data_IF_913442688745
#
_entry.id   IF_913442688745
#
_cell.length_a   1.000
_cell.length_b   1.000
_cell.length_c   1.000
_cell.angle_alpha   90.00
_cell.angle_beta   90.00
_cell.angle_gamma   90.00
#
_symmetry.space_group_name_H-M   'P 1'
#
loop_
_entity.id
_entity.type
_entity.pdbx_description
1 polymer ?
#
# COMPACT_ATOMS: atom_id res chain seq x y z
N UNK A 1 5.18 -15.80 6.00
CA UNK A 1 6.04 -15.38 4.84
C UNK A 1 6.75 -14.07 5.22
N UNK A 2 8.12 -13.31 5.83
CA UNK A 2 7.84 -11.58 6.31
C UNK A 2 7.88 -11.06 5.03
N UNK A 3 7.47 -9.72 5.14
CA UNK A 3 7.07 -8.42 3.99
C UNK A 3 7.47 -8.24 3.14
N UNK A 4 9.09 -7.98 3.59
CA UNK A 4 10.47 -8.08 2.75
C UNK A 4 10.37 -8.82 1.44
N UNK A 5 10.31 -10.65 1.90
CA UNK A 5 10.34 -11.17 0.83
C UNK A 5 8.96 -11.51 0.17
N UNK A 6 8.18 -11.02 1.01
CA UNK A 6 6.68 -10.56 -0.17
C UNK A 6 7.01 -9.51 -1.16
N UNK A 7 7.39 -8.54 -0.70
CA UNK A 7 7.78 -7.23 -1.74
C UNK A 7 8.71 -8.09 -2.97
N UNK A 8 9.74 -8.49 -2.48
CA UNK A 8 10.33 -9.31 -3.24
C UNK A 8 9.71 -10.52 -4.49
N UNK A 9 9.15 -10.96 -3.92
CA UNK A 9 8.01 -12.15 -4.76
C UNK A 9 6.80 -11.50 -5.90
N UNK A 10 6.41 -10.26 -5.06
CA UNK A 10 5.53 -9.69 -5.69
C UNK A 10 6.34 -9.15 -7.18
N UNK A 11 7.73 -7.92 -6.77
CA UNK A 11 8.41 -7.76 -8.07
C UNK A 11 8.36 -8.68 -9.02
N UNK A 12 9.24 -9.77 -8.50
CA UNK A 12 9.53 -10.68 -9.55
C UNK A 12 7.86 -11.40 -9.99
N UNK A 13 6.96 -11.26 -9.99
CA UNK A 13 5.47 -11.76 -10.25
C UNK A 13 5.27 -10.87 -11.38
N UNK A 14 4.98 -9.41 -11.18
CA UNK A 14 4.73 -7.77 -11.78
C UNK A 14 5.91 -7.30 -12.76
N UNK A 15 7.24 -7.65 -12.26
CA UNK A 15 8.06 -7.12 -13.37
C UNK A 15 7.66 -5.42 -13.55
N UNK A 16 7.39 -5.49 -14.99
CA UNK A 16 7.03 -3.80 -15.31
C UNK A 16 6.11 -3.47 -14.50
N UNK A 17 4.76 -4.62 -14.52
CA UNK A 17 3.40 -4.21 -14.12
C UNK A 17 3.72 -3.78 -12.48
N UNK A 18 4.59 -3.57 -11.97
CA UNK A 18 4.26 -3.49 -10.25
C UNK A 18 4.44 -1.74 -10.04
N UNK A 19 2.97 -1.83 -9.68
CA UNK A 19 3.01 -0.52 -9.23
C UNK A 19 3.80 0.30 -8.34
N UNK A 20 4.49 1.92 -8.85
CA UNK A 20 5.15 2.04 -7.81
C UNK A 20 4.63 3.53 -8.22
N UNK A 21 3.91 3.89 -6.55
CA UNK A 21 3.13 4.97 -6.41
C UNK A 21 4.01 6.05 -6.08
N UNK A 22 4.16 7.55 -7.26
CA UNK A 22 4.73 8.71 -6.37
C UNK A 22 4.00 10.41 -6.17
N UNK A 23 4.18 10.78 -5.22
CA UNK A 23 3.85 12.52 -4.89
C UNK A 23 4.69 13.04 -5.06
N UNK A 24 5.24 14.22 -6.06
CA UNK A 24 5.72 15.09 -5.92
C UNK A 24 5.34 16.18 -5.09
N UNK A 25 3.49 16.27 -4.96
CA UNK A 25 3.28 17.39 -4.85
C UNK A 25 1.89 17.52 -4.16
N UNK A 26 1.51 18.05 -2.94
CA UNK A 26 0.36 18.02 -2.62
C UNK A 26 -0.19 18.76 -2.01
N UNK A 27 -1.65 19.40 -1.69
CA UNK A 27 -2.35 20.50 -0.70
C UNK A 27 -3.12 19.67 0.29
N UNK A 28 -2.86 20.58 1.47
CA UNK A 28 -3.82 20.06 2.70
C UNK A 28 -4.47 21.44 3.03
N UNK A 29 -5.97 20.99 3.42
CA UNK A 29 -6.76 21.93 3.77
C UNK A 29 -7.04 21.43 5.79
N UNK A 30 -6.73 21.82 6.77
CA UNK A 30 -7.76 21.68 7.82
C UNK A 30 -8.26 22.48 8.63
N UNK A 31 -9.58 22.61 8.80
CA UNK A 31 -10.25 23.10 9.57
C UNK A 31 -10.48 23.05 11.65
N UNK A 32 -9.78 23.45 12.04
CA UNK A 32 -9.34 23.47 13.40
C UNK A 32 -10.69 23.12 13.97
N UNK A 33 -11.48 24.30 13.80
CA UNK A 33 -12.95 24.35 14.48
C UNK A 33 -13.87 23.25 14.06
N UNK A 34 -13.63 22.51 12.84
CA UNK A 34 -14.63 21.78 12.55
C UNK A 34 -13.79 20.04 12.64
N UNK A 35 -12.48 20.34 12.76
CA UNK A 35 -11.53 19.11 12.64
C UNK A 35 -11.80 18.55 11.33
N UNK A 36 -12.48 19.24 10.09
CA UNK A 36 -12.40 18.41 9.18
C UNK A 36 -11.30 18.82 8.11
N UNK A 37 -10.98 17.71 7.50
CA UNK A 37 -9.25 17.90 6.46
C UNK A 37 -9.85 17.31 5.02
N UNK A 38 -8.55 18.80 4.05
CA UNK A 38 -8.98 17.74 2.89
C UNK A 38 -7.80 17.71 2.19
N UNK A 39 -7.49 16.95 1.64
CA UNK A 39 -6.06 16.42 0.75
C UNK A 39 -6.26 16.46 -0.62
N UNK A 40 -5.23 17.21 -1.20
CA UNK A 40 -5.10 16.84 -3.01
C UNK A 40 -3.77 16.65 -3.42
N UNK A 41 -3.53 15.45 -4.06
CA UNK A 41 -2.01 15.37 -4.70
C UNK A 41 -2.31 14.86 -6.48
N UNK A 42 -1.20 14.89 -7.24
CA UNK A 42 -1.19 14.78 -8.26
C UNK A 42 -0.19 13.20 -7.71
N UNK A 43 -1.03 11.66 -8.07
CA UNK A 43 -0.58 10.60 -8.24
C UNK A 43 -0.17 9.89 -9.43
N UNK A 44 1.14 9.57 -9.41
CA UNK A 44 1.43 8.90 -10.48
C UNK A 44 1.43 7.42 -9.92
N UNK A 45 1.70 6.48 -11.16
CA UNK A 45 1.72 4.95 -10.91
C UNK A 45 3.15 4.05 -11.24
N UNK A 46 4.42 5.08 -11.87
CA UNK A 46 5.50 4.67 -12.86
C UNK A 46 5.11 5.31 -13.76
N UNK A 47 6.35 5.12 -15.12
CA UNK A 47 6.94 6.25 -15.88
C UNK A 47 5.82 5.97 -17.27
N UNK A 48 4.69 4.67 -17.39
CA UNK A 48 3.70 4.84 -18.34
C UNK A 48 2.05 4.83 -17.55
N UNK A 49 2.43 5.37 -16.84
CA UNK A 49 0.29 5.34 -16.24
C UNK A 49 0.33 6.99 -16.26
N UNK A 50 -0.31 8.08 -16.82
CA UNK A 50 -0.72 9.30 -16.87
C UNK A 50 -0.87 9.52 -15.10
N UNK A 51 -0.47 10.91 -14.79
CA UNK A 51 -1.00 11.33 -13.33
C UNK A 51 -2.18 11.63 -13.32
N UNK A 52 -2.91 11.32 -12.05
CA UNK A 52 -4.23 11.41 -11.66
C UNK A 52 -4.17 12.55 -10.43
N UNK A 53 -5.71 12.76 -10.76
CA UNK A 53 -5.96 14.23 -9.73
C UNK A 53 -6.50 12.84 -8.24
N UNK A 54 -5.86 12.91 -7.41
CA UNK A 54 -6.91 12.21 -6.10
C UNK A 54 -7.12 13.44 -5.15
N UNK A 55 -8.21 13.21 -4.12
CA UNK A 55 -9.07 14.06 -3.24
C UNK A 55 -9.33 13.28 -2.21
N UNK A 56 -9.39 13.47 -1.15
CA UNK A 56 -9.69 12.63 0.14
C UNK A 56 -9.76 13.73 1.44
N UNK A 57 -11.52 13.59 2.22
CA UNK A 57 -11.90 13.99 3.00
C UNK A 57 -11.28 13.19 4.51
N UNK A 58 -11.05 14.13 5.76
CA UNK A 58 -10.67 12.73 6.47
C UNK A 58 -10.83 14.05 7.73
N UNK A 59 -10.70 13.51 9.53
CA UNK A 59 -10.76 14.06 10.65
C UNK A 59 -8.98 14.32 11.14
N UNK A 60 -8.42 13.97 10.48
CA UNK A 60 -6.87 14.22 9.63
C UNK A 60 -5.93 14.24 9.20
N UNK A 61 -4.59 14.53 9.18
CA UNK A 61 -3.75 14.50 7.96
C UNK A 61 -3.53 12.84 6.95
N UNK A 62 -3.32 12.10 8.23
CA UNK A 62 -3.67 10.76 7.22
C UNK A 62 -4.32 9.68 6.79
N UNK A 63 -5.16 10.21 7.84
CA UNK A 63 -6.82 9.78 7.12
C UNK A 63 -7.34 10.54 6.47
N UNK A 64 -7.21 11.92 5.74
CA UNK A 64 -7.69 12.52 4.73
C UNK A 64 -6.64 11.39 3.30
N UNK A 65 -5.57 11.35 3.78
CA UNK A 65 -4.11 10.97 2.33
C UNK A 65 -5.49 9.50 2.19
N UNK A 66 -5.20 8.88 3.58
CA UNK A 66 -5.20 7.22 3.06
C UNK A 66 -7.10 7.18 2.32
N UNK A 67 -7.81 7.99 2.53
CA UNK A 67 -9.17 7.82 2.31
C UNK A 67 -9.05 8.65 0.51
N UNK A 68 -8.53 9.74 0.44
CA UNK A 68 -7.75 9.65 -1.15
C UNK A 68 -7.30 8.66 -1.87
N UNK A 69 -6.51 8.12 -1.01
CA UNK A 69 -6.15 6.37 -2.14
C UNK A 69 -6.39 5.83 -2.19
N UNK A 70 -7.67 5.04 -1.17
CA UNK A 70 -8.59 4.11 -0.88
C UNK A 70 -9.70 4.74 -2.27
N UNK A 71 -10.26 6.06 -2.17
CA UNK A 71 -11.46 6.16 -3.16
C UNK A 71 -10.94 5.67 -4.44
N UNK A 72 -9.59 5.95 -4.57
CA UNK A 72 -9.09 5.77 -6.00
C UNK A 72 -8.61 4.50 -6.36
N UNK A 73 -8.05 3.56 -6.03
CA UNK A 73 -7.69 2.22 -6.13
C UNK A 73 -8.50 1.19 -5.50
N UNK A 74 -9.57 1.27 -4.48
CA UNK A 74 -10.32 0.25 -3.84
C UNK A 74 -11.21 -0.13 -4.89
N UNK A 75 -11.87 0.95 -6.23
CA UNK A 75 -12.95 0.26 -6.69
C UNK A 75 -12.12 -0.86 -7.76
N UNK A 76 -10.88 -0.61 -8.21
CA UNK A 76 -9.87 -1.68 -9.02
C UNK A 76 -9.39 -3.11 -7.68
N UNK A 77 -9.05 -2.21 -6.85
CA UNK A 77 -8.66 -3.41 -5.81
C UNK A 77 -8.67 -3.63 -4.17
N UNK A 78 -9.93 -4.26 -4.37
CA UNK A 78 -10.76 -4.53 -3.13
C UNK A 78 -10.28 -5.10 -1.44
N UNK A 79 -8.52 -5.32 -2.00
CA UNK A 79 -7.88 -5.69 -0.79
C UNK A 79 -7.63 -4.47 -0.03
N UNK A 80 -7.72 -3.80 -0.26
CA UNK A 80 -7.53 -2.31 0.02
C UNK A 80 -8.51 -1.32 1.49
N UNK A 81 -10.32 -2.37 1.27
CA UNK A 81 -11.61 -2.78 1.74
C UNK A 81 -10.89 -3.15 3.20
N UNK A 82 -9.90 -3.92 3.32
CA UNK A 82 -9.81 -4.97 4.18
C UNK A 82 -8.79 -4.60 5.32
N UNK A 83 -8.18 -3.37 5.12
CA UNK A 83 -6.93 -2.86 5.93
C UNK A 83 -7.66 -2.10 6.90
N UNK A 84 -7.10 -1.63 7.81
CA UNK A 84 -6.92 -0.75 8.74
C UNK A 84 -5.75 -0.72 9.63
N UNK A 85 -5.59 0.65 10.01
CA UNK A 85 -4.68 1.36 10.76
C UNK A 85 -4.48 0.76 12.10
N UNK A 86 -3.54 0.36 13.06
CA UNK A 86 -3.28 -0.31 14.19
C UNK A 86 -2.28 0.17 14.96
N UNK A 87 -1.44 0.95 14.29
CA UNK A 87 -0.30 2.04 14.89
C UNK A 87 0.12 2.97 13.98
N UNK A 88 0.28 3.98 14.70
CA UNK A 88 0.97 5.49 14.45
C UNK A 88 2.29 6.10 15.29
N UNK A 89 3.64 5.73 14.87
CA UNK A 89 4.36 6.67 15.91
C UNK A 89 5.54 7.53 15.40
N UNK A 90 5.67 8.58 15.84
CA UNK A 90 6.61 9.75 15.27
C UNK A 90 7.53 9.91 16.51
N UNK A 91 9.08 9.52 15.95
CA UNK A 91 10.10 9.59 16.91
C UNK A 91 10.69 10.81 16.55
N UNK A 92 11.43 11.76 16.93
CA UNK A 92 12.29 12.84 16.58
C UNK A 92 13.61 12.94 16.87
N UNK A 93 15.09 12.36 15.79
CA UNK A 93 16.21 11.93 16.27
C UNK A 93 16.60 13.69 16.31
N UNK A 94 16.60 14.01 17.59
CA UNK A 94 16.98 15.41 18.18
C UNK A 94 18.69 15.60 17.34
N UNK A 95 19.79 14.30 17.61
CA UNK A 95 20.86 14.42 17.22
C UNK A 95 21.13 15.07 15.70
N UNK A 96 20.14 14.34 14.83
CA UNK A 96 20.55 15.13 13.62
C UNK A 96 20.10 16.34 13.42
N UNK A 97 19.35 17.25 14.16
CA UNK A 97 19.39 18.81 13.96
C UNK A 97 20.43 19.50 13.30
N UNK A 98 20.30 20.55 12.72
CA UNK A 98 21.18 21.45 11.96
C UNK A 98 21.10 22.76 12.39
N UNK A 99 20.08 23.14 13.44
CA UNK A 99 19.71 23.97 14.13
C UNK A 99 19.97 23.96 15.34
N UNK A 100 20.46 25.28 16.42
CA UNK A 100 20.14 25.17 17.66
C UNK A 100 18.69 24.97 18.44
N UNK A 101 17.70 25.19 17.81
CA UNK A 101 16.24 25.47 17.99
C UNK A 101 15.91 23.85 18.16
N UNK A 102 16.09 23.03 17.51
CA UNK A 102 16.05 21.17 17.08
C UNK A 102 15.01 21.32 16.29
N UNK A 103 13.95 22.20 15.36
CA UNK A 103 12.76 22.03 15.36
C UNK A 103 12.88 20.98 13.65
N UNK A 104 14.06 21.24 13.23
CA UNK A 104 14.70 21.12 11.97
C UNK A 104 14.68 19.25 11.74
N UNK A 105 15.26 18.53 13.25
CA UNK A 105 15.53 17.44 13.05
C UNK A 105 14.61 16.46 12.32
N UNK A 106 15.87 14.91 11.86
CA UNK A 106 14.72 14.24 11.87
C UNK A 106 13.90 13.65 12.10
N UNK A 107 12.56 13.32 11.34
CA UNK A 107 11.30 12.31 12.41
C UNK A 107 11.37 11.38 11.42
N UNK A 108 11.62 9.86 12.44
CA UNK A 108 11.44 9.10 12.47
C UNK A 108 9.84 8.24 12.36
N UNK A 109 8.90 8.03 11.75
CA UNK A 109 7.41 7.36 11.56
C UNK A 109 7.14 6.26 11.20
N UNK A 110 6.53 5.36 12.13
CA UNK A 110 6.39 3.88 12.01
C UNK A 110 4.67 3.91 11.65
N UNK A 111 4.55 3.89 10.64
CA UNK A 111 2.22 3.13 10.49
C UNK A 111 2.68 1.67 10.76
N UNK A 112 1.86 1.49 11.34
CA UNK A 112 1.36 -0.55 11.25
C UNK A 112 -0.23 -0.81 10.85
N UNK A 113 0.10 -1.10 9.61
CA UNK A 113 -1.62 -2.03 9.15
C UNK A 113 -1.77 -2.91 9.08
N UNK A 114 -2.99 -3.08 9.71
CA UNK A 114 -3.41 -4.95 10.02
C UNK A 114 -4.59 -4.82 8.87
N UNK A 115 -4.33 -6.37 8.86
CA UNK A 115 -5.12 -7.34 7.19
C UNK A 115 -6.19 -7.91 8.24
N UNK A 116 -7.76 -8.23 6.81
CA UNK A 116 -8.45 -9.28 8.26
C UNK A 116 -7.82 -10.45 8.82
N UNK A 117 -7.08 -10.96 8.83
CA UNK A 117 -6.48 -11.87 9.29
C UNK A 117 -5.68 -11.57 10.72
N UNK A 118 -5.46 -10.35 11.13
CA UNK A 118 -5.17 -9.84 12.31
C UNK A 118 -3.84 -9.68 12.31
N UNK A 119 -3.09 -9.95 10.54
CA UNK A 119 -1.93 -9.55 10.65
C UNK A 119 -0.90 -8.38 10.22
N UNK A 120 -0.11 -7.68 11.14
CA UNK A 120 0.13 -6.77 11.06
C UNK A 120 1.68 -6.21 9.92
N UNK A 121 1.80 -5.24 9.13
CA UNK A 121 2.48 -4.72 8.30
C UNK A 121 3.17 -3.57 8.89
N UNK A 122 4.55 -3.15 8.47
CA UNK A 122 5.20 -1.56 9.26
C UNK A 122 5.32 -1.40 7.86
N UNK A 123 5.32 0.27 7.72
CA UNK A 123 5.79 1.13 7.03
C UNK A 123 7.00 1.95 7.85
N UNK A 124 7.86 2.15 7.59
CA UNK A 124 9.11 3.04 7.94
C UNK A 124 9.56 3.86 7.16
N UNK A 125 9.36 5.19 7.70
CA UNK A 125 9.94 6.10 6.99
C UNK A 125 10.59 7.32 8.18
N UNK A 126 11.53 7.80 7.40
CA UNK A 126 12.15 9.23 8.00
C UNK A 126 12.50 10.74 7.25
N UNK A 127 12.27 11.29 7.46
CA UNK A 127 12.51 12.95 6.91
C UNK A 127 12.45 14.11 7.85
N UNK A 128 12.76 15.49 7.43
CA UNK A 128 12.55 16.35 7.92
C UNK A 128 11.48 16.88 8.00
N UNK A 129 10.60 16.42 7.42
CA UNK A 129 9.19 16.54 7.63
C UNK A 129 8.56 15.61 7.69
N UNK A 130 7.23 15.54 8.51
CA UNK A 130 6.60 14.60 9.16
C UNK A 130 5.57 14.41 8.42
N UNK A 131 4.82 15.31 7.82
CA UNK A 131 3.75 15.58 6.73
C UNK A 131 4.23 14.64 5.50
N UNK A 132 5.83 14.47 5.15
CA UNK A 132 5.67 14.06 3.87
C UNK A 132 5.94 12.45 4.02
N UNK A 133 6.71 11.89 5.16
CA UNK A 133 6.83 11.05 6.23
C UNK A 133 5.26 10.17 6.00
N UNK A 134 4.69 10.94 6.38
CA UNK A 134 3.20 10.20 6.49
C UNK A 134 2.55 10.13 5.12
N UNK A 135 2.35 11.18 4.06
CA UNK A 135 2.11 10.57 3.12
C UNK A 135 2.87 9.30 2.43
N UNK A 136 4.31 9.16 2.30
CA UNK A 136 4.98 8.31 1.47
C UNK A 136 4.70 6.61 2.55
N UNK A 137 4.72 7.29 3.54
CA UNK A 137 4.23 5.36 4.14
C UNK A 137 2.73 5.20 4.11
N UNK A 138 1.87 6.01 4.06
CA UNK A 138 0.36 5.62 3.87
C UNK A 138 0.50 5.39 2.07
N UNK A 139 1.37 5.92 1.29
CA UNK A 139 1.52 5.30 -0.39
C UNK A 139 1.58 3.85 -0.59
N UNK A 140 3.10 3.48 0.42
CA UNK A 140 3.75 2.37 0.70
C UNK A 140 2.63 1.35 1.23
N UNK A 141 1.97 1.56 1.98
CA UNK A 141 1.12 0.66 2.51
C UNK A 141 -0.23 0.28 1.70
N UNK A 142 -0.87 1.21 0.86
CA UNK A 142 -1.49 1.00 -0.44
C UNK A 142 -1.31 0.50 -1.32
N UNK A 143 0.11 1.01 -2.03
CA UNK A 143 0.89 0.29 -2.67
C UNK A 143 1.15 -1.71 -2.63
N UNK A 144 1.76 -1.44 -1.54
CA UNK A 144 1.78 -3.18 -1.25
C UNK A 144 0.37 -4.33 -1.36
N UNK A 145 -0.19 -3.29 -0.78
CA UNK A 145 -1.91 -4.30 -0.77
C UNK A 145 -2.51 -4.62 -1.96
N UNK A 146 -1.89 -3.40 -3.08
CA UNK A 146 -2.76 -3.69 -4.50
C UNK A 146 -1.61 -4.56 -5.26
N UNK A 147 -0.58 -4.48 -5.54
CA UNK A 147 0.61 -5.15 -5.64
C UNK A 147 0.83 -6.44 -5.32
N UNK A 148 0.46 -6.77 -3.75
CA UNK A 148 -0.22 -8.07 -3.39
C UNK A 148 -1.20 -9.17 -3.75
N UNK A 149 -2.25 -7.82 -4.24
CA UNK A 149 -3.81 -8.26 -4.82
C UNK A 149 -3.16 -8.63 -5.97
N UNK A 150 -2.52 -8.01 -7.53
CA UNK A 150 -2.45 -8.11 -8.39
C UNK A 150 -1.42 -9.52 -9.25
N UNK A 151 -0.49 -9.76 -8.08
CA UNK A 151 0.44 -10.49 -8.02
C UNK A 151 -0.67 -12.13 -7.53
N UNK A 152 -1.39 -11.79 -7.00
CA UNK A 152 -2.03 -13.23 -6.72
C UNK A 152 -3.35 -13.55 -7.61
N UNK A 153 -3.86 -12.30 -8.20
CA UNK A 153 -4.61 -12.66 -9.84
C UNK A 153 -3.57 -13.12 -10.65
N UNK A 154 -2.50 -12.34 -10.89
CA UNK A 154 -1.27 -13.09 -11.85
C UNK A 154 -1.15 -14.59 -11.66
N UNK A 155 -1.25 -15.09 -10.38
CA UNK A 155 -0.24 -16.75 -10.24
C UNK A 155 -1.74 -17.23 -10.73
N UNK A 156 -3.10 -17.30 -10.21
CA UNK A 156 -4.32 -17.70 -10.33
C UNK A 156 -4.49 -18.13 -11.88
N UNK A 157 -4.21 -17.12 -12.07
CA UNK A 157 -4.43 -17.07 -14.07
C UNK A 157 -3.38 -18.31 -13.94
N UNK A 158 -2.11 -17.97 -13.85
CA UNK A 158 -1.08 -18.90 -14.40
C UNK A 158 -1.03 -20.65 -13.94
N UNK A 159 -1.52 -20.50 -12.51
CA UNK A 159 -2.26 -22.11 -12.30
C UNK A 159 -3.22 -22.23 -12.96
N UNK A 160 -4.06 -21.89 -13.23
CA UNK A 160 -5.31 -22.81 -14.06
C UNK A 160 -4.38 -22.39 -15.33
N UNK A 161 -3.80 -21.99 -16.56
CA UNK A 161 -3.06 -22.27 -17.46
C UNK A 161 -2.04 -23.35 -17.17
N UNK A 162 -1.12 -23.27 -16.27
CA UNK A 162 -0.74 -24.49 -16.06
C UNK A 162 -1.38 -26.17 -15.97
N UNK A 163 -2.33 -25.82 -15.22
CA UNK A 163 -3.22 -27.19 -15.08
C UNK A 163 -3.82 -27.86 -16.61
N UNK A 164 -4.31 -26.52 -16.70
CA UNK A 164 -5.25 -26.87 -18.30
C UNK A 164 -4.03 -27.10 -19.18
N UNK A 165 -2.56 -27.13 -18.84
CA UNK A 165 -1.52 -27.97 -20.00
C UNK A 165 -1.03 -28.77 -19.31
N UNK A 166 -1.19 -29.75 -18.43
CA UNK A 166 -0.86 -31.06 -17.03
C UNK A 166 0.65 -30.16 -17.77
N UNK A 167 1.42 -29.22 -16.61
CA UNK A 167 2.70 -28.69 -15.88
C UNK A 167 2.17 -28.97 -14.77
N UNK A 168 2.72 -30.07 -14.52
CA UNK A 168 2.46 -30.31 -12.88
C UNK A 168 3.73 -29.15 -11.95
N UNK A 169 4.89 -29.67 -12.81
CA UNK A 169 5.59 -28.30 -11.86
C UNK A 169 5.52 -26.88 -11.90
N UNK A 170 4.63 -26.56 -12.98
CA UNK A 170 4.65 -25.00 -12.86
C UNK A 170 3.25 -24.80 -11.69
N UNK A 171 2.39 -25.58 -12.01
CA UNK A 171 1.10 -25.79 -10.99
C UNK A 171 1.23 -26.05 -9.85
N UNK A 172 2.87 -26.75 -8.98
CA UNK A 172 2.99 -27.08 -7.83
C UNK A 172 3.91 -25.79 -7.33
N UNK A 173 4.59 -24.84 -8.26
CA UNK A 173 5.40 -24.12 -8.55
C UNK A 173 4.35 -22.22 -7.53
N UNK A 174 3.47 -22.26 -8.65
CA UNK A 174 2.60 -21.53 -8.29
C UNK A 174 1.59 -21.52 -7.56
N UNK A 175 1.21 -22.54 -6.97
CA UNK A 175 0.54 -22.88 -6.04
C UNK A 175 1.45 -22.68 -4.52
N UNK A 176 2.68 -22.86 -4.41
CA UNK A 176 3.53 -22.83 -3.45
C UNK A 176 3.39 -21.09 -3.23
N UNK A 177 3.93 -19.99 -4.29
CA UNK A 177 3.75 -18.94 -4.45
C UNK A 177 2.51 -18.23 -4.11
N UNK A 178 1.18 -18.80 -4.72
CA UNK A 178 0.44 -18.10 -3.70
C UNK A 178 -0.20 -18.40 -2.32
N UNK A 179 0.63 -19.41 -1.87
CA UNK A 179 0.02 -20.11 -0.33
C UNK A 179 0.69 -18.95 0.61
N UNK A 180 2.17 -18.38 -0.27
CA UNK A 180 3.03 -17.34 0.50
C UNK A 180 2.24 -15.63 0.57
N UNK A 181 1.44 -15.50 -0.64
CA UNK A 181 0.70 -14.40 -0.67
C UNK A 181 -0.75 -14.56 0.20
N UNK A 182 -1.61 -15.69 0.49
CA UNK A 182 -2.81 -15.29 0.94
C UNK A 182 -2.41 -15.38 2.72
N UNK A 183 -1.50 -15.50 3.35
CA UNK A 183 -1.26 -15.14 4.66
C UNK A 183 -0.83 -13.78 4.63
N UNK A 184 -0.66 -12.87 3.69
CA UNK A 184 -0.38 -11.41 3.73
C UNK A 184 -1.97 -10.62 3.36
N UNK A 185 -2.69 -10.92 3.04
CA UNK A 185 -4.02 -10.55 2.33
C UNK A 185 -5.78 -11.55 2.95
N UNK A 186 -6.38 -10.39 2.98
CA UNK A 186 -8.17 -10.78 3.28
C UNK A 186 -8.24 -11.00 1.50
N UNK A 187 -7.91 -12.63 1.10
CA UNK A 187 -8.74 -12.39 -0.90
C UNK A 187 -10.39 -13.39 -0.37
N UNK A 188 -10.55 -13.30 0.70
CA UNK A 188 -12.17 -14.23 0.26
C UNK A 188 -13.00 -13.29 -0.61
N UNK A 189 -12.97 -12.31 -0.40
CA UNK A 189 -13.82 -11.35 -1.69
C UNK A 189 -13.33 -11.53 -3.25
N UNK A 190 -11.87 -11.92 -3.29
CA UNK A 190 -10.97 -11.64 -4.60
C UNK A 190 -11.44 -12.81 -5.01
N UNK A 191 -11.44 -14.12 -4.48
CA UNK A 191 -11.89 -15.69 -4.53
C UNK A 191 -12.88 -15.71 -5.17
N UNK A 192 -14.15 -15.15 -4.50
CA UNK A 192 -15.62 -15.11 -4.77
C UNK A 192 -15.31 -14.33 -6.12
N UNK A 193 -14.98 -13.39 -6.32
CA UNK A 193 -15.00 -12.42 -7.82
C UNK A 193 -13.88 -13.70 -8.69
N UNK A 194 -12.86 -14.26 -8.52
CA UNK A 194 -12.39 -15.11 -9.42
C UNK A 194 -13.35 -16.47 -9.42
N UNK A 195 -14.09 -16.64 -8.73
CA UNK A 195 -15.30 -17.92 -9.16
C UNK A 195 -16.37 -17.78 -9.87
N UNK A 196 -16.58 -16.56 -10.17
CA UNK A 196 -17.97 -15.72 -10.59
C UNK A 196 -17.25 -15.40 -12.15
N UNK A 197 -16.27 -15.32 -12.10
CA UNK A 197 -15.55 -14.72 -13.99
C UNK A 197 -15.14 -16.49 -14.30
N UNK A 198 -15.00 -17.77 -13.75
CA UNK A 198 -14.66 -19.00 -14.25
C UNK A 198 -15.87 -19.76 -14.55
#
# INVERSE_FOLDING_TARGET
>A
MKQEQSIALVRQILGDRYLDLTVERYQFTEDLTSGNCTFSCHLSGGSDQPSRDVIGHGVGFVDAVFHALKNHLAPMHPSLNSVRFVGFEIRADLATRRHVAGSDAIAALTLVVENSQGRRFEFNKSSRSITACAVIATLEACEYFVNTEVAFITLHHALQDAKTRNRADLADRFSMQMAGLVENTSYSDIIDRLRSQS
#
